data_IF_632521484750
#
_entry.id   IF_632521484750
#
_cell.length_a   1.000
_cell.length_b   1.000
_cell.length_c   1.000
_cell.angle_alpha   90.00
_cell.angle_beta   90.00
_cell.angle_gamma   90.00
#
_symmetry.space_group_name_H-M   'P 1'
#
loop_
_entity.id
_entity.type
_entity.pdbx_description
1 polymer ?
#
# COMPACT_ATOMS: atom_id res chain seq x y z
N UNK A 1 -26.32 69.55 -41.02
CA UNK A 1 -26.23 69.40 -42.17
C UNK A 1 -25.42 69.46 -43.14
N UNK A 2 -23.93 68.74 -43.08
CA UNK A 2 -22.68 68.61 -43.93
C UNK A 2 -21.95 67.32 -43.27
N UNK A 3 -22.91 66.40 -42.83
CA UNK A 3 -21.68 65.25 -42.72
C UNK A 3 -22.00 64.37 -43.48
N UNK A 4 -23.10 63.98 -44.72
CA UNK A 4 -24.22 63.46 -45.60
C UNK A 4 -23.02 63.76 -46.45
N UNK A 5 -22.46 65.11 -47.26
CA UNK A 5 -22.43 65.74 -48.43
C UNK A 5 -20.83 65.17 -48.43
N UNK A 6 -19.98 65.31 -47.41
CA UNK A 6 -18.69 65.03 -46.77
C UNK A 6 -18.49 63.73 -47.86
N UNK A 7 -19.23 62.52 -47.08
CA UNK A 7 -19.38 61.43 -47.43
C UNK A 7 -19.72 60.85 -48.90
N UNK A 8 -20.45 61.61 -49.49
CA UNK A 8 -20.79 61.73 -50.92
C UNK A 8 -19.61 62.18 -51.69
N UNK A 9 -18.97 62.70 -51.59
CA UNK A 9 -17.30 63.36 -52.39
C UNK A 9 -16.51 62.11 -52.17
N UNK A 10 -16.39 62.02 -50.83
CA UNK A 10 -15.58 60.35 -50.91
C UNK A 10 -16.26 58.95 -52.13
N UNK A 11 -17.16 58.96 -51.92
CA UNK A 11 -17.98 58.45 -52.68
C UNK A 11 -17.89 58.26 -54.30
N UNK A 12 -17.65 59.11 -54.70
CA UNK A 12 -16.97 59.62 -56.14
C UNK A 12 -15.72 59.40 -56.62
N UNK A 13 -14.91 59.42 -55.53
CA UNK A 13 -13.18 58.96 -55.70
C UNK A 13 -13.37 57.78 -55.81
N UNK A 14 -13.42 56.98 -56.85
CA UNK A 14 -13.18 55.62 -57.41
C UNK A 14 -11.91 54.67 -56.64
N UNK A 15 -10.98 55.73 -56.62
CA UNK A 15 -9.56 54.89 -55.73
C UNK A 15 -9.84 54.85 -54.44
N UNK A 16 -10.42 55.50 -53.89
CA UNK A 16 -10.27 55.57 -51.81
C UNK A 16 -11.88 54.30 -51.41
N UNK A 17 -12.97 53.90 -52.26
CA UNK A 17 -13.83 53.10 -51.96
C UNK A 17 -13.43 51.59 -52.33
N UNK A 18 -12.37 51.46 -53.45
CA UNK A 18 -11.47 50.13 -53.85
C UNK A 18 -10.26 49.74 -52.65
N UNK A 19 -10.16 50.50 -52.07
CA UNK A 19 -9.03 50.48 -50.90
C UNK A 19 -9.82 50.06 -50.02
N UNK A 20 -10.90 50.71 -49.46
CA UNK A 20 -11.41 49.41 -48.50
C UNK A 20 -12.28 48.59 -48.46
N UNK A 21 -12.53 48.25 -49.95
CA UNK A 21 -12.92 47.31 -50.10
C UNK A 21 -12.06 46.00 -49.96
N UNK A 22 -10.96 46.44 -50.27
CA UNK A 22 -9.96 45.62 -50.30
C UNK A 22 -9.22 45.09 -49.04
N UNK A 23 -9.25 46.24 -48.13
CA UNK A 23 -8.63 46.29 -46.62
C UNK A 23 -10.11 45.65 -45.70
N UNK A 24 -11.34 45.72 -46.12
CA UNK A 24 -12.30 45.28 -45.48
C UNK A 24 -12.20 43.29 -45.74
N UNK A 25 -11.75 43.11 -47.13
CA UNK A 25 -11.18 41.52 -47.68
C UNK A 25 -10.37 40.78 -46.77
N UNK A 26 -8.94 41.87 -46.90
CA UNK A 26 -8.02 41.41 -46.16
C UNK A 26 -8.27 40.99 -44.76
N UNK A 27 -8.75 42.35 -43.42
CA UNK A 27 -9.32 42.06 -42.35
C UNK A 27 -10.12 40.92 -42.07
N UNK A 28 -11.36 40.06 -43.37
CA UNK A 28 -11.98 38.94 -42.91
C UNK A 28 -11.03 37.92 -43.45
N UNK A 29 -10.40 37.59 -44.24
CA UNK A 29 -9.54 36.87 -44.61
C UNK A 29 -8.63 36.70 -43.53
N UNK A 30 -7.73 37.53 -42.58
CA UNK A 30 -6.79 37.20 -41.87
C UNK A 30 -7.53 37.05 -40.12
N UNK A 31 -8.81 37.15 -40.48
CA UNK A 31 -9.74 36.92 -39.07
C UNK A 31 -9.91 35.54 -39.47
N UNK A 32 -10.31 34.97 -39.82
CA UNK A 32 -10.41 33.44 -40.82
C UNK A 32 -9.30 32.60 -40.51
N UNK A 33 -8.23 32.97 -41.01
CA UNK A 33 -7.21 32.41 -40.91
C UNK A 33 -6.54 31.89 -39.54
N UNK A 34 -6.91 33.19 -38.87
CA UNK A 34 -6.54 33.05 -37.04
C UNK A 34 -7.53 32.10 -36.61
N UNK A 35 -8.63 32.12 -36.86
CA UNK A 35 -9.80 31.66 -36.05
C UNK A 35 -9.08 30.00 -36.28
N UNK A 36 -8.64 29.53 -38.05
CA UNK A 36 -8.51 28.44 -38.36
C UNK A 36 -7.51 27.69 -37.83
N UNK A 37 -6.30 28.39 -37.64
CA UNK A 37 -5.16 28.69 -36.84
C UNK A 37 -5.29 27.70 -35.44
N UNK A 38 -5.81 28.83 -34.72
CA UNK A 38 -6.50 28.28 -33.73
C UNK A 38 -7.28 27.40 -33.39
N UNK A 39 -7.66 27.11 -33.97
CA UNK A 39 -9.01 25.89 -33.96
C UNK A 39 -8.02 24.54 -34.21
N UNK A 40 -6.99 24.76 -35.25
CA UNK A 40 -6.16 23.53 -35.82
C UNK A 40 -5.06 23.23 -34.56
N UNK A 41 -4.68 24.27 -33.88
CA UNK A 41 -3.59 23.94 -32.97
C UNK A 41 -3.94 23.59 -31.60
N UNK A 42 -5.62 24.16 -31.21
CA UNK A 42 -6.31 23.11 -30.39
C UNK A 42 -6.52 21.48 -30.54
N UNK A 43 -7.03 21.55 -31.78
CA UNK A 43 -7.47 19.67 -32.13
C UNK A 43 -6.32 19.17 -31.71
N UNK A 44 -5.11 19.72 -32.81
CA UNK A 44 -3.75 18.76 -32.36
C UNK A 44 -3.58 18.39 -30.97
N UNK A 45 -3.49 19.37 -30.59
CA UNK A 45 -2.97 19.38 -28.78
C UNK A 45 -4.13 18.64 -28.30
N UNK A 46 -5.37 18.21 -28.26
CA UNK A 46 -6.10 17.57 -28.00
C UNK A 46 -6.15 16.47 -28.60
N UNK A 47 -5.63 16.15 -29.53
CA UNK A 47 -4.74 14.52 -30.52
C UNK A 47 -3.88 13.96 -29.73
N UNK A 48 -3.02 15.31 -29.58
CA UNK A 48 -1.60 14.70 -28.49
C UNK A 48 -2.03 14.25 -27.35
N UNK A 49 -2.57 15.02 -26.43
CA UNK A 49 -2.85 14.56 -24.79
C UNK A 49 -4.07 13.20 -25.24
N UNK A 50 -4.75 12.92 -26.13
CA UNK A 50 -5.51 11.88 -25.76
C UNK A 50 -4.31 10.49 -26.48
N UNK A 51 -3.46 10.50 -27.31
CA UNK A 51 -2.64 9.83 -27.30
C UNK A 51 -1.38 9.47 -26.17
N UNK A 52 -1.32 10.29 -25.70
CA UNK A 52 -0.53 10.76 -24.60
C UNK A 52 -1.13 9.89 -23.37
N UNK A 53 -2.68 9.80 -22.92
CA UNK A 53 -3.47 9.45 -22.30
C UNK A 53 -3.26 7.81 -21.70
N UNK A 54 -3.73 7.44 -23.56
CA UNK A 54 -3.36 6.53 -23.89
C UNK A 54 -2.62 5.27 -23.51
N UNK A 55 -1.50 6.05 -23.80
CA UNK A 55 -0.05 5.16 -23.68
C UNK A 55 0.39 5.43 -22.06
N UNK A 56 0.10 6.25 -21.81
CA UNK A 56 0.29 6.29 -20.40
C UNK A 56 -0.84 4.96 -19.56
N UNK A 57 -2.06 5.14 -19.87
CA UNK A 57 -2.88 4.02 -19.50
C UNK A 57 -1.94 2.39 -19.32
N UNK A 58 -1.34 2.16 -20.56
CA UNK A 58 -0.94 0.94 -21.24
C UNK A 58 0.01 0.61 -20.37
N UNK A 59 1.08 1.31 -20.01
CA UNK A 59 2.37 1.98 -19.41
C UNK A 59 2.39 1.19 -17.91
N UNK A 60 0.76 1.80 -17.32
CA UNK A 60 0.47 1.30 -15.92
C UNK A 60 -0.15 -0.49 -16.03
N UNK A 61 -0.75 -0.49 -17.32
CA UNK A 61 -1.61 -2.18 -17.46
C UNK A 61 -0.22 -2.95 -17.29
N UNK A 62 0.75 -2.22 -18.76
CA UNK A 62 2.37 -3.23 -18.39
C UNK A 62 2.60 -3.31 -16.85
N UNK A 63 2.72 -2.13 -16.07
CA UNK A 63 3.47 -2.03 -14.77
C UNK A 63 2.60 -3.48 -13.96
N UNK A 64 1.50 -3.21 -13.96
CA UNK A 64 0.35 -4.04 -13.23
C UNK A 64 0.59 -5.68 -13.27
N UNK A 65 0.72 -6.02 -15.14
CA UNK A 65 1.09 -6.93 -15.43
C UNK A 65 2.79 -7.87 -15.24
N UNK A 66 3.58 -6.98 -15.11
CA UNK A 66 4.99 -7.32 -14.81
C UNK A 66 4.66 -7.52 -12.60
N UNK A 67 4.03 -6.26 -12.09
CA UNK A 67 4.09 -6.86 -10.48
C UNK A 67 3.05 -8.22 -9.91
N UNK A 68 2.41 -8.39 -11.34
CA UNK A 68 1.50 -10.18 -11.43
C UNK A 68 2.70 -10.87 -11.05
N UNK A 69 3.55 -10.83 -12.57
CA UNK A 69 4.80 -12.23 -12.38
C UNK A 69 5.45 -12.02 -11.83
N UNK A 70 6.05 -11.04 -11.01
CA UNK A 70 7.14 -10.96 -9.85
C UNK A 70 6.65 -11.64 -8.89
N UNK A 71 5.00 -11.14 -7.96
CA UNK A 71 4.23 -11.99 -7.00
C UNK A 71 3.96 -13.70 -7.10
N UNK A 72 3.81 -13.75 -8.44
CA UNK A 72 3.50 -15.50 -8.78
C UNK A 72 5.34 -15.63 -8.54
N UNK A 73 6.43 -15.35 -9.23
CA UNK A 73 7.66 -16.06 -8.60
C UNK A 73 8.13 -15.54 -7.46
N UNK A 74 7.67 -15.01 -6.43
CA UNK A 74 8.16 -14.39 -5.51
C UNK A 74 7.14 -15.72 -4.32
N UNK A 75 5.90 -15.76 -4.89
CA UNK A 75 5.17 -16.97 -4.20
C UNK A 75 6.03 -18.17 -4.38
N UNK A 76 6.39 -18.76 -5.50
CA UNK A 76 7.20 -19.92 -5.67
C UNK A 76 8.47 -19.95 -4.96
N UNK A 77 9.11 -19.06 -5.02
CA UNK A 77 10.60 -19.17 -4.17
C UNK A 77 10.11 -19.16 -2.58
N UNK A 78 9.40 -18.14 -2.16
CA UNK A 78 9.20 -18.36 -0.80
C UNK A 78 8.54 -19.96 -0.14
N UNK A 79 7.99 -20.41 -1.50
CA UNK A 79 7.23 -21.82 -1.27
C UNK A 79 8.61 -23.12 -1.39
N UNK A 80 9.60 -22.61 -2.23
CA UNK A 80 10.64 -23.40 -2.11
C UNK A 80 11.69 -23.39 -1.14
N UNK A 81 11.72 -21.76 -0.44
CA UNK A 81 12.71 -21.70 0.89
C UNK A 81 11.84 -21.95 2.17
N UNK A 82 10.34 -22.66 1.96
CA UNK A 82 9.97 -23.23 3.45
C UNK A 82 10.00 -24.54 3.43
N UNK A 83 9.80 -25.43 1.90
CA UNK A 83 10.14 -26.57 1.67
C UNK A 83 11.61 -26.69 2.20
N UNK A 84 12.40 -26.48 1.46
CA UNK A 84 13.90 -26.52 2.08
C UNK A 84 14.64 -26.15 3.32
N UNK A 85 13.96 -25.00 4.23
CA UNK A 85 14.08 -24.59 5.17
C UNK A 85 15.37 -25.07 6.32
N UNK A 86 15.23 -26.54 6.52
CA UNK A 86 16.10 -27.22 7.10
C UNK A 86 17.41 -27.04 6.30
N UNK A 87 17.51 -27.56 5.01
CA UNK A 87 18.61 -27.30 4.74
C UNK A 87 19.40 -26.37 3.92
N UNK A 88 18.82 -25.11 3.72
CA UNK A 88 19.66 -23.61 3.14
C UNK A 88 19.73 -22.96 4.95
N UNK A 89 20.54 -23.70 6.32
CA UNK A 89 20.28 -22.60 7.17
C UNK A 89 19.61 -22.01 7.80
N UNK A 90 18.46 -21.48 7.37
CA UNK A 90 17.91 -20.88 8.09
C UNK A 90 18.05 -19.28 7.08
N UNK A 91 18.31 -19.18 6.04
CA UNK A 91 18.40 -17.91 5.27
C UNK A 91 17.28 -17.10 5.30
N UNK A 92 16.71 -16.43 5.66
CA UNK A 92 15.76 -16.06 5.56
C UNK A 92 15.78 -15.09 4.02
N UNK A 93 15.09 -15.18 3.34
CA UNK A 93 14.67 -15.00 2.03
C UNK A 93 13.38 -13.63 2.14
N UNK A 94 13.86 -12.44 1.94
CA UNK A 94 13.18 -10.96 1.90
C UNK A 94 12.33 -11.79 0.64
N UNK A 95 10.82 -10.71 0.37
CA UNK A 95 10.75 -10.90 -0.58
C UNK A 95 11.33 -10.17 -1.65
N UNK A 96 10.64 -10.78 -2.97
CA UNK A 96 11.78 -9.90 -4.35
C UNK A 96 11.61 -8.59 -4.67
N UNK A 97 10.39 -8.29 -4.46
CA UNK A 97 9.27 -7.27 -4.61
C UNK A 97 10.14 -6.27 -3.89
N UNK A 98 10.44 -6.33 -2.78
CA UNK A 98 10.83 -5.11 -1.63
C UNK A 98 12.34 -5.21 -2.23
N UNK A 99 13.21 -5.80 -2.55
CA UNK A 99 14.95 -6.01 -3.17
C UNK A 99 14.86 -5.39 -4.59
N UNK A 100 13.95 -5.51 -5.28
CA UNK A 100 13.44 -4.72 -6.86
C UNK A 100 12.74 -3.37 -6.99
N UNK A 101 12.73 -2.55 -7.09
CA UNK A 101 11.58 -1.52 -7.65
C UNK A 101 11.38 -1.80 -9.51
N UNK A 102 10.43 -2.05 -9.84
CA UNK A 102 9.97 -2.42 -10.84
C UNK A 102 9.68 -1.26 -11.83
N UNK A 103 10.84 -0.93 -12.80
CA UNK A 103 10.61 0.37 -13.36
C UNK A 103 11.36 -0.21 -14.83
N UNK A 104 10.63 0.28 -16.01
CA UNK A 104 11.02 0.70 -16.84
C UNK A 104 12.62 0.40 -17.38
N UNK A 105 13.20 1.10 -16.66
CA UNK A 105 14.67 1.35 -16.76
C UNK A 105 14.95 0.49 -16.37
N UNK A 106 14.88 -0.26 -14.96
CA UNK A 106 15.80 -1.71 -14.70
C UNK A 106 15.53 -3.09 -15.63
N UNK A 107 14.34 -2.85 -16.35
CA UNK A 107 13.26 -3.73 -17.19
C UNK A 107 14.84 -3.60 -18.26
N UNK A 108 14.77 -2.82 -18.58
CA UNK A 108 15.71 -2.52 -19.98
C UNK A 108 17.00 -2.53 -20.05
N UNK A 109 17.45 -2.18 -18.76
CA UNK A 109 19.11 -2.22 -18.24
C UNK A 109 19.70 -4.02 -18.05
N UNK A 110 18.65 -5.01 -17.45
CA UNK A 110 18.15 -6.01 -17.39
C UNK A 110 18.35 -6.79 -18.67
N UNK A 111 17.17 -6.67 -19.87
CA UNK A 111 16.88 -7.42 -20.91
C UNK A 111 17.80 -6.63 -22.12
N UNK A 112 18.13 -5.64 -21.86
CA UNK A 112 19.03 -4.89 -22.86
C UNK A 112 21.07 -5.82 -22.84
N UNK A 113 21.02 -6.60 -21.55
CA UNK A 113 22.40 -7.22 -21.55
C UNK A 113 23.13 -6.60 -20.83
N UNK A 114 22.86 -5.68 -19.97
CA UNK A 114 23.32 -4.76 -18.53
C UNK A 114 23.11 -5.11 -17.21
N UNK A 115 22.92 -7.16 -17.54
CA UNK A 115 22.60 -7.60 -16.41
C UNK A 115 23.90 -8.29 -15.66
N UNK A 116 24.97 -8.47 -16.56
CA UNK A 116 26.08 -8.42 -15.96
C UNK A 116 27.31 -7.09 -15.37
N UNK A 117 26.72 -6.02 -16.01
CA UNK A 117 27.50 -4.80 -15.22
C UNK A 117 26.75 -4.66 -14.07
N UNK A 118 25.50 -4.79 -14.18
CA UNK A 118 24.66 -4.61 -12.84
C UNK A 118 24.77 -5.87 -11.59
N UNK A 119 25.73 -7.09 -12.09
CA UNK A 119 26.01 -7.85 -10.92
C UNK A 119 27.94 -7.66 -10.60
N UNK A 120 27.48 -6.76 -10.84
CA UNK A 120 29.63 -6.22 -10.73
C UNK A 120 30.55 -7.03 -11.81
N UNK A 121 29.80 -7.61 -12.96
CA UNK A 121 31.07 -7.67 -14.56
C UNK A 121 31.23 -6.70 -14.92
N UNK A 122 32.71 -6.76 -14.22
CA UNK A 122 33.44 -4.95 -14.71
C UNK A 122 32.98 -4.56 -16.51
N UNK A 123 32.26 -3.97 -17.06
CA UNK A 123 32.82 -2.94 -18.20
C UNK A 123 33.90 -2.82 -18.74
N UNK A 124 34.26 -3.98 -19.48
CA UNK A 124 35.53 -4.00 -20.31
C UNK A 124 35.48 -2.67 -20.97
N UNK A 125 35.87 -1.18 -20.41
CA UNK A 125 36.54 -0.58 -21.22
C UNK A 125 37.97 -0.54 -21.27
N UNK A 126 38.11 -0.07 -22.73
CA UNK A 126 39.49 -0.10 -23.37
C UNK A 126 40.47 0.91 -22.58
N UNK A 127 41.55 0.48 -22.56
CA UNK A 127 42.71 1.26 -22.12
C UNK A 127 44.13 0.67 -22.34
N UNK A 128 44.70 1.05 -22.85
CA UNK A 128 46.29 0.30 -23.23
C UNK A 128 47.15 0.40 -21.75
N UNK A 129 47.59 -1.31 -21.54
CA UNK A 129 49.17 -1.15 -20.55
C UNK A 129 49.50 -0.65 -19.68
N UNK A 130 49.56 -1.40 -18.56
CA UNK A 130 51.16 -1.57 -17.69
C UNK A 130 51.10 -2.63 -16.88
N UNK A 131 51.87 -3.62 -16.73
CA UNK A 131 51.97 -5.07 -15.68
C UNK A 131 51.92 -4.49 -14.03
N UNK A 132 50.88 -5.20 -13.45
CA UNK A 132 51.60 -5.51 -12.13
C UNK A 132 50.61 -6.72 -11.85
N UNK A 133 51.32 -7.93 -11.52
CA UNK A 133 50.77 -9.43 -10.85
C UNK A 133 50.11 -8.89 -9.57
N UNK A 134 48.46 -9.45 -9.40
CA UNK A 134 48.22 -10.12 -8.13
C UNK A 134 47.33 -11.06 -8.78
N UNK A 135 48.12 -12.30 -8.08
CA UNK A 135 47.12 -13.57 -7.66
C UNK A 135 45.92 -13.54 -7.02
N UNK A 136 44.89 -13.65 -7.63
CA UNK A 136 43.40 -13.58 -7.16
C UNK A 136 42.79 -15.02 -7.89
N UNK A 137 42.76 -15.95 -6.68
CA UNK A 137 42.11 -17.00 -6.90
C UNK A 137 40.71 -16.59 -7.43
N UNK A 138 40.12 -17.86 -8.93
CA UNK A 138 39.12 -17.68 -9.13
C UNK A 138 38.37 -18.77 -8.70
N UNK A 139 37.41 -18.56 -7.87
CA UNK A 139 36.07 -19.36 -7.36
C UNK A 139 35.39 -19.11 -8.65
N UNK A 140 34.99 -20.52 -9.54
CA UNK A 140 34.13 -20.57 -10.57
C UNK A 140 33.08 -20.80 -9.98
N UNK A 141 32.41 -19.97 -9.31
CA UNK A 141 30.97 -20.06 -9.07
C UNK A 141 29.98 -20.19 -11.03
N UNK A 142 30.10 -21.36 -10.94
CA UNK A 142 29.10 -21.84 -12.14
C UNK A 142 28.19 -21.00 -12.28
N UNK A 143 28.11 -19.45 -13.59
CA UNK A 143 27.68 -18.49 -13.29
C UNK A 143 26.65 -19.12 -15.39
N UNK A 144 27.19 -20.47 -15.38
CA UNK A 144 26.19 -21.23 -16.46
C UNK A 144 24.60 -21.54 -16.21
N UNK A 145 24.42 -21.28 -15.49
CA UNK A 145 22.64 -22.33 -14.67
C UNK A 145 22.27 -20.92 -14.41
N UNK A 146 22.97 -19.65 -13.60
CA UNK A 146 21.52 -18.89 -13.54
C UNK A 146 21.89 -17.84 -15.09
N UNK A 147 22.55 -17.83 -15.86
CA UNK A 147 22.75 -17.08 -17.45
C UNK A 147 21.91 -17.91 -18.01
N UNK A 148 21.01 -19.28 -18.12
CA UNK A 148 20.32 -20.20 -18.68
C UNK A 148 18.93 -19.68 -18.13
N UNK A 149 18.75 -18.98 -16.94
CA UNK A 149 17.04 -18.81 -16.60
C UNK A 149 16.57 -17.19 -16.60
N UNK A 150 17.51 -16.66 -17.43
CA UNK A 150 17.12 -15.46 -17.73
C UNK A 150 17.24 -14.72 -19.17
N UNK A 151 17.80 -16.07 -19.99
CA UNK A 151 17.60 -15.57 -21.49
C UNK A 151 15.87 -15.64 -21.70
N UNK A 152 15.36 -15.45 -21.97
CA UNK A 152 13.92 -15.81 -22.19
C UNK A 152 13.65 -15.24 -23.50
N UNK A 153 14.68 -14.10 -24.04
CA UNK A 153 13.96 -13.80 -25.14
C UNK A 153 15.61 -13.19 -26.22
N UNK A 154 15.55 -13.40 -27.60
CA UNK A 154 16.35 -13.31 -28.43
C UNK A 154 16.50 -11.50 -27.91
N UNK A 155 17.93 -11.04 -28.27
CA UNK A 155 18.09 -10.01 -27.59
C UNK A 155 17.64 -8.69 -29.15
N UNK A 156 17.37 -9.45 -29.99
CA UNK A 156 16.71 -8.44 -31.02
C UNK A 156 15.28 -8.00 -30.89
N UNK A 157 14.27 -9.25 -30.08
CA UNK A 157 13.43 -9.16 -29.73
C UNK A 157 12.91 -8.24 -28.53
N UNK A 158 13.95 -8.34 -27.54
CA UNK A 158 14.33 -7.70 -26.31
C UNK A 158 14.49 -6.04 -26.48
N UNK A 159 15.47 -5.80 -27.38
CA UNK A 159 15.27 -4.73 -27.86
C UNK A 159 13.98 -3.86 -28.52
N UNK A 160 13.54 -4.27 -29.03
CA UNK A 160 12.19 -4.49 -30.06
C UNK A 160 11.00 -4.14 -29.14
N UNK A 161 11.30 -5.52 -28.14
CA UNK A 161 9.84 -5.18 -26.93
C UNK A 161 10.12 -3.81 -26.00
N UNK A 162 11.47 -3.53 -25.73
CA UNK A 162 11.76 -2.39 -25.11
C UNK A 162 12.01 -1.19 -25.53
N UNK A 163 11.47 -0.88 -26.71
CA UNK A 163 11.39 0.24 -27.59
C UNK A 163 9.95 0.78 -27.82
N UNK A 164 9.40 1.12 -26.76
CA UNK A 164 8.31 1.81 -26.34
C UNK A 164 8.80 3.81 -25.54
N UNK A 165 7.77 4.31 -26.50
CA UNK A 165 8.10 5.51 -25.59
C UNK A 165 7.56 5.76 -24.18
N UNK A 166 8.37 6.39 -23.09
CA UNK A 166 8.22 6.50 -21.76
C UNK A 166 8.10 5.73 -21.09
N UNK A 167 7.90 6.04 -19.47
CA UNK A 167 8.33 5.17 -18.61
C UNK A 167 6.88 4.93 -17.74
N UNK A 168 7.41 3.69 -16.84
CA UNK A 168 6.27 3.27 -15.88
C UNK A 168 7.56 3.02 -14.54
N UNK A 169 7.04 2.89 -13.21
CA UNK A 169 7.16 2.33 -11.90
C UNK A 169 6.34 1.83 -11.41
N UNK A 170 6.58 0.89 -10.47
CA UNK A 170 5.47 0.22 -9.94
C UNK A 170 6.45 0.00 -8.41
N UNK A 171 5.30 -0.25 -7.19
CA UNK A 171 5.99 -0.16 -6.37
C UNK A 171 4.60 -1.19 -5.69
N UNK A 172 5.23 -2.04 -4.70
CA UNK A 172 4.17 -3.22 -3.88
C UNK A 172 4.49 -2.90 -2.44
N UNK A 173 3.36 -2.92 -1.94
CA UNK A 173 3.13 -3.03 -0.64
C UNK A 173 2.33 -3.88 0.29
N UNK A 174 2.48 -4.95 1.33
CA UNK A 174 1.15 -5.34 2.00
C UNK A 174 0.51 -4.76 2.44
N UNK A 175 -0.54 -5.18 1.95
CA UNK A 175 -1.88 -4.63 2.68
C UNK A 175 -2.55 -5.50 4.29
N UNK A 176 -1.72 -6.52 4.71
CA UNK A 176 -1.92 -7.72 5.83
C UNK A 176 -1.16 -6.98 7.02
N UNK A 177 -0.56 -5.99 6.73
CA UNK A 177 0.59 -5.15 7.82
C UNK A 177 -0.38 -3.83 8.46
N UNK A 178 -1.37 -3.47 7.85
CA UNK A 178 -2.51 -2.65 7.88
C UNK A 178 -3.71 -3.34 8.63
N UNK A 179 -4.25 -2.36 9.67
CA UNK A 179 -5.45 -3.03 10.66
C UNK A 179 -6.92 -2.27 9.48
N UNK A 180 -7.31 -3.44 8.86
CA UNK A 180 -8.59 -3.92 8.07
C UNK A 180 -9.61 -3.15 8.94
N UNK A 181 -10.29 -2.23 8.46
CA UNK A 181 -11.75 -1.13 8.87
C UNK A 181 -12.78 -2.23 8.62
N UNK A 182 -12.56 -2.82 7.13
CA UNK A 182 -14.33 -4.20 7.01
C UNK A 182 -14.18 -4.98 7.59
N UNK A 183 -13.15 -5.33 8.62
CA UNK A 183 -12.80 -6.23 9.85
C UNK A 183 -14.38 -6.18 10.78
N UNK A 184 -14.91 -4.87 11.00
CA UNK A 184 -16.63 -5.09 11.68
C UNK A 184 -17.43 -5.34 10.46
N UNK A 185 -17.89 -5.23 9.28
CA UNK A 185 -18.77 -5.32 8.89
C UNK A 185 -19.94 -6.68 9.05
N UNK A 186 -19.15 -7.41 9.79
CA UNK A 186 -19.77 -8.79 9.90
C UNK A 186 -19.33 -9.15 11.15
N UNK A 187 -19.21 -8.61 12.27
CA UNK A 187 -19.01 -9.07 13.35
C UNK A 187 -20.49 -8.52 14.40
N UNK A 188 -20.26 -9.81 15.14
CA UNK A 188 -21.41 -9.42 16.57
C UNK A 188 -21.15 -8.28 17.55
N UNK A 189 -21.67 -7.25 17.43
CA UNK A 189 -21.16 -5.95 18.14
C UNK A 189 -21.38 -6.37 19.87
N UNK A 190 -21.88 -7.25 19.87
CA UNK A 190 -22.56 -7.42 21.37
C UNK A 190 -20.91 -9.10 22.24
N UNK A 191 -20.08 -9.17 21.58
CA UNK A 191 -19.14 -9.78 21.57
C UNK A 191 -17.66 -9.14 21.63
N UNK A 192 -16.88 -9.79 22.90
CA UNK A 192 -16.04 -9.66 23.25
C UNK A 192 -14.68 -9.27 22.23
N UNK A 193 -14.90 -9.94 21.13
CA UNK A 193 -13.85 -10.06 20.20
C UNK A 193 -14.16 -8.42 19.04
N UNK A 194 -15.64 -8.33 19.19
CA UNK A 194 -15.61 -6.71 18.70
C UNK A 194 -15.16 -5.47 19.42
N UNK A 195 -14.90 -5.79 20.91
CA UNK A 195 -14.21 -4.92 22.04
C UNK A 195 -12.69 -4.34 21.54
N UNK A 196 -12.02 -6.11 21.37
CA UNK A 196 -10.87 -6.33 21.05
C UNK A 196 -10.44 -5.82 19.71
N UNK A 197 -11.01 -5.83 18.64
CA UNK A 197 -10.74 -4.98 17.62
C UNK A 197 -10.92 -3.51 17.62
N UNK A 198 -11.46 -3.32 18.51
CA UNK A 198 -11.74 -1.56 18.87
C UNK A 198 -10.48 -1.19 19.52
N UNK A 199 -10.13 -1.83 20.60
CA UNK A 199 -8.64 -1.73 21.58
C UNK A 199 -7.53 -1.71 20.72
N UNK A 200 -7.21 -3.02 19.45
CA UNK A 200 -6.65 -2.51 18.44
C UNK A 200 -6.25 -1.17 17.98
N UNK A 201 -7.66 -0.70 17.31
CA UNK A 201 -7.44 0.25 16.42
C UNK A 201 -6.82 1.56 17.48
N UNK A 202 -7.86 1.74 18.85
CA UNK A 202 -7.40 2.36 19.84
C UNK A 202 -6.31 2.52 20.05
N UNK A 203 -5.20 1.19 20.05
CA UNK A 203 -4.00 1.10 20.19
C UNK A 203 -3.17 2.47 19.33
N UNK A 204 -4.04 2.05 18.03
CA UNK A 204 -3.20 2.31 16.60
C UNK A 204 -3.12 4.32 17.08
N UNK A 205 -4.23 5.11 17.65
CA UNK A 205 -5.11 5.99 17.86
C UNK A 205 -3.90 6.42 18.89
N UNK A 206 -3.33 5.66 19.95
CA UNK A 206 -2.77 6.12 21.05
C UNK A 206 -1.17 6.27 20.62
N UNK A 207 -0.48 5.82 19.63
CA UNK A 207 0.99 6.32 19.44
C UNK A 207 0.83 7.88 19.51
N UNK A 208 2.26 8.54 19.90
CA UNK A 208 2.68 9.57 19.90
C UNK A 208 2.44 10.68 19.20
N UNK A 209 2.41 10.66 17.65
CA UNK A 209 2.24 11.22 16.51
C UNK A 209 0.85 11.25 16.73
N UNK A 210 -0.17 10.80 17.60
CA UNK A 210 -1.47 11.62 17.26
C UNK A 210 -2.14 12.63 18.33
N UNK A 211 -0.66 12.41 19.56
CA UNK A 211 -1.00 13.04 20.74
C UNK A 211 -1.82 14.98 20.27
N UNK A 212 -0.99 15.44 19.55
CA UNK A 212 -1.78 16.59 18.83
C UNK A 212 -2.91 16.78 18.48
N UNK A 213 -3.46 15.93 17.79
CA UNK A 213 -4.90 16.02 16.98
C UNK A 213 -5.75 15.46 18.37
N UNK A 214 -5.80 15.36 19.37
CA UNK A 214 -6.49 14.84 20.35
C UNK A 214 -6.29 15.60 21.69
N UNK A 215 -5.19 16.69 21.41
CA UNK A 215 -5.01 17.39 22.93
C UNK A 215 -6.13 18.09 23.55
N UNK A 216 -7.14 18.45 22.96
CA UNK A 216 -8.50 19.55 23.49
C UNK A 216 -9.43 18.22 23.58
N UNK A 217 -9.46 17.17 23.01
CA UNK A 217 -10.91 16.56 22.97
C UNK A 217 -10.36 15.43 23.97
N UNK A 218 -11.47 15.37 25.29
CA UNK A 218 -11.57 14.46 25.99
C UNK A 218 -12.12 12.94 25.47
N UNK A 219 -11.57 11.84 25.71
CA UNK A 219 -12.29 10.85 24.98
C UNK A 219 -12.41 10.84 23.23
N UNK A 220 -12.00 11.73 22.76
CA UNK A 220 -11.44 11.48 21.43
C UNK A 220 -11.26 10.63 20.66
N UNK A 221 -10.01 9.93 21.34
CA UNK A 221 -9.86 8.54 20.77
C UNK A 221 -10.70 7.95 20.33
N UNK A 222 -10.79 7.24 21.31
CA UNK A 222 -11.89 6.24 22.20
C UNK A 222 -13.57 6.44 21.14
N UNK A 223 -13.92 7.72 21.25
CA UNK A 223 -15.41 8.55 20.34
C UNK A 223 -14.99 8.05 18.96
N UNK A 224 -13.46 8.05 18.33
CA UNK A 224 -13.67 8.24 16.68
C UNK A 224 -13.80 6.51 16.56
N UNK A 225 -13.02 5.73 17.56
CA UNK A 225 -12.82 4.19 17.64
C UNK A 225 -14.20 3.63 17.60
N UNK A 226 -15.54 4.18 18.08
CA UNK A 226 -16.87 3.84 17.88
C UNK A 226 -17.02 4.41 16.92
N UNK A 227 -17.30 5.46 16.37
CA UNK A 227 -17.35 5.93 15.16
C UNK A 227 -17.25 5.85 13.95
N UNK A 228 -15.89 5.00 13.48
CA UNK A 228 -15.06 4.44 12.89
C UNK A 228 -16.27 2.72 12.39
N UNK A 229 -15.72 2.08 13.91
CA UNK A 229 -16.40 0.78 14.30
C UNK A 229 -18.01 0.99 13.43
N UNK A 230 -18.87 1.36 14.37
CA UNK A 230 -20.18 2.30 14.08
C UNK A 230 -20.53 2.11 12.46
N UNK A 231 -19.89 2.80 12.03
CA UNK A 231 -19.69 3.20 10.39
C UNK A 231 -19.72 1.90 8.98
N UNK A 232 -19.49 1.01 9.92
CA UNK A 232 -19.21 -0.14 9.13
C UNK A 232 -19.72 -1.33 9.59
N UNK A 233 -20.45 -1.57 10.94
CA UNK A 233 -21.36 -2.75 11.66
C UNK A 233 -22.87 -2.78 10.62
N UNK A 234 -23.27 -3.60 11.31
CA UNK A 234 -24.58 -3.70 10.35
C UNK A 234 -25.87 -2.87 11.12
N UNK A 235 -25.43 -2.89 12.65
CA UNK A 235 -26.89 -2.35 13.08
C UNK A 235 -26.65 -0.84 13.27
N UNK A 236 -27.44 -0.02 14.14
CA UNK A 236 -27.71 1.41 14.17
C UNK A 236 -27.94 1.97 15.59
N UNK A 237 -26.97 1.60 16.48
CA UNK A 237 -26.95 1.83 17.83
C UNK A 237 -25.31 2.20 17.91
N UNK A 238 -24.88 2.98 18.82
CA UNK A 238 -23.52 3.56 19.04
C UNK A 238 -23.20 2.33 19.72
N UNK A 239 -22.08 1.90 19.48
CA UNK A 239 -21.51 0.77 20.33
C UNK A 239 -19.78 0.98 21.30
N UNK A 240 -20.32 1.32 22.30
CA UNK A 240 -19.22 1.60 22.96
C UNK A 240 -18.12 0.22 23.67
N UNK A 241 -17.43 0.40 24.50
CA UNK A 241 -16.45 -0.35 25.27
C UNK A 241 -17.37 -1.12 26.57
N UNK A 242 -16.90 -2.02 26.55
CA UNK A 242 -17.59 -3.03 27.25
C UNK A 242 -18.94 -3.88 26.97
N UNK A 243 -19.27 -4.08 25.81
CA UNK A 243 -20.41 -4.07 25.24
C UNK A 243 -21.34 -3.44 24.83
N UNK A 244 -21.40 -1.66 25.71
CA UNK A 244 -22.19 -0.78 26.06
C UNK A 244 -22.89 -0.58 24.53
N UNK A 245 -24.65 -0.68 24.68
CA UNK A 245 -25.15 0.11 23.53
C UNK A 245 -26.18 0.94 23.77
N UNK A 246 -25.81 2.42 23.28
CA UNK A 246 -27.05 3.51 23.70
C UNK A 246 -26.69 4.13 21.98
N UNK A 247 -28.24 4.93 22.45
CA UNK A 247 -28.51 5.83 21.39
C UNK A 247 -28.67 5.30 19.63
N UNK A 248 -28.68 6.06 18.81
CA UNK A 248 -28.91 6.16 17.40
C UNK A 248 -27.57 6.50 16.72
N UNK A 249 -27.07 5.91 16.14
CA UNK A 249 -25.56 6.19 15.01
C UNK A 249 -26.10 7.21 14.54
N UNK A 250 -26.86 7.70 13.71
CA UNK A 250 -27.35 8.81 12.99
C UNK A 250 -27.73 9.86 13.69
N UNK A 251 -27.96 9.73 14.79
CA UNK A 251 -27.32 11.36 15.69
C UNK A 251 -26.30 11.91 16.01
N UNK A 252 -25.41 11.17 15.80
CA UNK A 252 -23.62 11.59 15.22
C UNK A 252 -23.76 12.63 14.13
N UNK A 253 -24.51 12.58 13.07
CA UNK A 253 -24.03 12.35 11.74
C UNK A 253 -25.12 13.74 11.10
N UNK A 254 -24.51 14.74 10.89
CA UNK A 254 -26.06 16.03 9.72
C UNK A 254 -26.94 15.11 8.73
N UNK A 255 -28.23 15.76 8.89
CA UNK A 255 -29.34 15.12 8.06
C UNK A 255 -29.18 14.72 6.91
N UNK A 256 -28.17 15.18 6.21
CA UNK A 256 -27.80 14.73 4.62
C UNK A 256 -26.69 13.77 5.05
N UNK A 257 -25.85 13.12 5.72
CA UNK A 257 -25.18 12.14 6.02
C UNK A 257 -25.75 11.18 6.64
N UNK A 258 -25.82 10.01 6.09
CA UNK A 258 -26.28 8.93 6.75
C UNK A 258 -25.10 7.92 7.03
N UNK A 259 -25.27 7.11 8.55
CA UNK A 259 -24.34 6.13 8.71
C UNK A 259 -24.17 4.42 7.28
N UNK A 260 -23.43 4.30 6.70
CA UNK A 260 -23.41 3.40 5.95
C UNK A 260 -24.16 2.34 6.08
N UNK A 261 -23.70 1.36 7.25
CA UNK A 261 -23.60 0.37 8.01
C UNK A 261 -23.42 -0.62 7.17
N UNK A 262 -22.61 -1.06 6.74
CA UNK A 262 -21.56 -1.71 5.68
C UNK A 262 -20.21 -1.39 5.19
N UNK A 263 -19.78 -2.21 4.74
CA UNK A 263 -18.06 -2.02 4.29
C UNK A 263 -17.78 -0.72 3.23
N UNK A 264 -16.52 -0.30 3.61
CA UNK A 264 -16.05 0.92 2.82
C UNK A 264 -15.46 0.12 1.45
N UNK A 265 -16.03 1.01 0.74
CA UNK A 265 -15.31 0.72 -0.76
C UNK A 265 -14.27 1.19 -0.70
N UNK A 266 -13.69 2.69 -0.48
CA UNK A 266 -12.64 3.71 -0.80
C UNK A 266 -12.23 3.89 0.73
N UNK A 267 -10.90 3.76 1.44
CA UNK A 267 -10.08 4.35 2.54
C UNK A 267 -10.96 5.94 2.68
N UNK A 268 -10.89 6.67 1.45
CA UNK A 268 -11.52 8.01 1.88
C UNK A 268 -12.76 8.15 2.66
N UNK A 269 -13.32 7.14 2.21
CA UNK A 269 -14.98 6.84 3.34
C UNK A 269 -15.05 7.20 4.98
N UNK A 270 -13.74 7.77 5.49
CA UNK A 270 -12.83 7.67 6.95
C UNK A 270 -13.32 8.69 6.82
N UNK A 271 -13.44 10.26 5.43
CA UNK A 271 -13.53 11.18 6.55
C UNK A 271 -14.96 11.88 6.23
N UNK A 272 -15.63 10.76 6.50
CA UNK A 272 -17.17 11.00 6.54
C UNK A 272 -17.48 10.65 7.94
N UNK A 273 -16.54 10.49 8.54
CA UNK A 273 -16.85 9.58 10.05
C UNK A 273 -16.63 10.44 11.23
N UNK A 274 -17.74 10.58 11.96
CA UNK A 274 -17.35 11.68 13.13
C UNK A 274 -16.22 11.82 13.99
N UNK A 275 -15.91 12.33 14.01
CA UNK A 275 -14.89 13.34 14.60
C UNK A 275 -13.51 13.05 13.92
N UNK A 276 -13.42 12.38 12.53
CA UNK A 276 -12.42 12.20 12.05
C UNK A 276 -11.76 13.59 11.27
N UNK A 277 -10.80 13.94 11.32
CA UNK A 277 -10.27 15.08 10.93
C UNK A 277 -9.04 14.93 9.68
N UNK A 278 -8.77 16.00 8.76
CA UNK A 278 -7.69 15.59 7.75
C UNK A 278 -6.45 15.40 8.07
N UNK A 279 -6.03 16.19 9.10
CA UNK A 279 -4.92 15.78 10.15
C UNK A 279 -4.59 14.28 10.67
N UNK A 280 -6.10 13.51 11.21
CA UNK A 280 -5.80 12.37 11.69
C UNK A 280 -6.17 11.55 10.50
N UNK A 281 -6.66 12.02 9.85
CA UNK A 281 -6.88 10.69 8.58
C UNK A 281 -5.42 10.80 7.89
N UNK A 282 -4.71 11.59 7.81
CA UNK A 282 -3.74 11.77 7.08
C UNK A 282 -2.60 10.86 7.82
N UNK A 283 -2.39 10.61 8.85
CA UNK A 283 -1.64 10.55 10.20
C UNK A 283 -2.35 8.70 9.80
N UNK A 284 -3.41 8.24 10.23
CA UNK A 284 -3.97 7.04 10.15
C UNK A 284 -3.89 6.47 8.62
N UNK A 285 -3.91 7.08 7.94
CA UNK A 285 -3.53 6.35 6.34
C UNK A 285 -2.89 5.33 6.21
N UNK A 286 -1.62 5.50 7.07
CA UNK A 286 -0.81 4.31 6.60
C UNK A 286 -0.89 2.87 7.66
N UNK A 287 -1.77 2.94 8.71
CA UNK A 287 -2.25 1.73 9.75
C UNK A 287 -3.14 1.24 9.10
N UNK A 288 -4.01 1.78 8.41
CA UNK A 288 -5.48 0.85 8.05
C UNK A 288 -5.65 0.53 6.62
N UNK A 289 -6.57 -0.15 6.21
CA UNK A 289 -6.74 -0.70 5.42
C UNK A 289 -7.98 -0.95 5.44
N UNK A 290 -8.85 -1.09 3.61
CA UNK A 290 -10.09 -1.40 3.83
C UNK A 290 -10.26 -2.70 3.00
N UNK A 291 -9.34 -3.25 1.97
CA UNK A 291 -8.91 -4.86 1.82
C UNK A 291 -8.54 -5.72 2.83
N UNK A 292 -9.55 -6.91 2.69
CA UNK A 292 -9.50 -7.94 2.99
C UNK A 292 -8.68 -9.44 2.66
N UNK A 293 -7.39 -9.92 3.34
CA UNK A 293 -7.16 -10.91 2.19
C UNK A 293 -7.69 -12.14 2.99
N UNK A 294 -8.43 -13.12 1.88
CA UNK A 294 -9.49 -14.70 2.34
C UNK A 294 -8.84 -15.00 2.66
N UNK A 295 -9.52 -15.69 4.24
CA UNK A 295 -9.03 -16.78 5.13
C UNK A 295 -7.82 -15.91 6.05
N UNK A 296 -7.58 -14.95 6.48
CA UNK A 296 -6.24 -14.09 7.12
C UNK A 296 -7.22 -14.24 8.22
N UNK A 297 -8.68 -14.20 8.32
CA UNK A 297 -8.81 -13.95 10.19
C UNK A 297 -9.11 -12.73 10.66
N UNK A 298 -8.04 -11.68 9.68
CA UNK A 298 -8.70 -9.90 9.73
C UNK A 298 -7.52 -9.61 10.92
N UNK A 299 -6.64 -10.52 11.41
CA UNK A 299 -5.32 -10.48 12.23
C UNK A 299 -4.23 -9.46 10.91
N UNK A 300 -3.15 -8.97 12.24
CA UNK A 300 -2.07 -7.79 11.29
C UNK A 300 -0.92 -8.87 11.24
N UNK A 301 -0.31 -8.66 9.76
CA UNK A 301 1.01 -9.18 9.69
C UNK A 301 2.02 -8.47 10.29
N UNK A 302 2.90 -8.93 11.86
CA UNK A 302 3.60 -7.80 12.22
C UNK A 302 5.19 -7.74 11.78
N UNK A 303 5.70 -8.98 11.10
CA UNK A 303 6.75 -9.35 10.44
C UNK A 303 7.12 -8.23 9.53
N UNK A 304 6.16 -8.16 8.61
CA UNK A 304 5.91 -7.23 7.51
C UNK A 304 5.52 -5.71 7.50
N UNK A 305 5.26 -5.73 8.94
CA UNK A 305 4.40 -4.21 9.86
C UNK A 305 6.03 -2.88 9.80
N UNK A 306 5.14 -1.74 9.61
CA UNK A 306 6.23 -0.36 10.42
C UNK A 306 6.42 -0.68 11.26
N UNK A 307 7.39 0.22 12.24
CA UNK A 307 8.27 0.00 13.91
C UNK A 307 6.67 0.51 14.59
N UNK A 308 5.99 1.43 13.90
CA UNK A 308 5.10 1.50 15.09
C UNK A 308 4.10 0.82 15.10
N UNK A 309 3.23 0.03 14.04
CA UNK A 309 2.19 -0.67 13.87
C UNK A 309 2.74 -2.15 14.99
N UNK A 310 4.02 -2.26 14.81
CA UNK A 310 4.28 -3.56 15.75
C UNK A 310 4.27 -2.84 17.26
N UNK A 311 4.94 -1.94 17.56
CA UNK A 311 4.32 -0.87 18.57
C UNK A 311 3.02 -1.38 19.38
N UNK A 312 2.13 -1.05 18.19
CA UNK A 312 0.73 -0.43 18.54
C UNK A 312 0.06 -2.10 18.53
N UNK A 313 0.56 -3.22 18.33
CA UNK A 313 0.22 -4.42 18.74
C UNK A 313 0.98 -4.91 19.89
N UNK A 314 1.85 -4.53 20.31
CA UNK A 314 2.57 -4.96 21.69
C UNK A 314 2.16 -4.01 22.77
N UNK A 315 1.67 -2.96 22.48
CA UNK A 315 0.86 -2.19 23.55
C UNK A 315 -0.79 -2.46 23.82
N UNK A 316 -1.36 -3.31 22.68
CA UNK A 316 -2.83 -3.72 22.44
C UNK A 316 -2.70 -5.12 23.12
N UNK A 317 -1.17 -6.03 23.45
CA UNK A 317 -1.51 -7.00 24.08
C UNK A 317 -0.98 -6.72 25.46
N UNK A 318 -0.12 -5.30 25.48
CA UNK A 318 -0.11 -5.19 26.97
C UNK A 318 -0.92 -4.84 28.00
N UNK A 319 -1.97 -4.26 27.66
CA UNK A 319 -2.76 -3.18 28.05
C UNK A 319 -4.24 -3.97 27.79
N UNK A 320 -4.58 -4.39 26.88
CA UNK A 320 -6.09 -5.20 26.55
C UNK A 320 -6.41 -6.73 26.53
N UNK A 321 -5.05 -7.51 26.26
CA UNK A 321 -5.12 -8.84 26.33
C UNK A 321 -5.20 -9.70 27.99
N UNK A 322 -5.55 -8.53 28.97
CA UNK A 322 -5.47 -9.49 30.15
C UNK A 322 -4.66 -10.41 30.76
N UNK A 323 -2.99 -9.87 30.26
CA UNK A 323 -2.17 -10.24 30.98
C UNK A 323 -1.84 -9.62 31.87
N UNK A 324 -1.36 -10.33 33.24
CA UNK A 324 -1.09 -10.18 34.13
C UNK A 324 0.22 -9.19 33.90
N UNK A 325 0.84 -8.38 33.53
CA UNK A 325 2.04 -7.99 32.86
C UNK A 325 1.87 -6.34 33.17
N UNK A 326 2.87 -5.61 33.69
CA UNK A 326 2.82 -4.09 33.81
C UNK A 326 2.36 -3.45 32.41
N UNK A 327 1.45 -2.87 32.17
CA UNK A 327 1.23 -1.75 31.07
C UNK A 327 2.36 -1.14 30.41
N UNK A 328 3.41 -1.84 29.32
CA UNK A 328 4.10 -0.87 28.71
C UNK A 328 3.75 0.61 27.28
N UNK A 329 3.99 1.49 28.29
CA UNK A 329 4.05 2.48 27.44
C UNK A 329 4.77 2.44 25.84
N UNK A 330 4.27 3.36 25.65
CA UNK A 330 4.86 3.84 24.03
C UNK A 330 6.25 4.33 23.88
N UNK A 331 6.67 5.29 25.08
CA UNK A 331 8.01 5.75 25.66
C UNK A 331 9.07 5.35 26.62
N UNK A 332 8.44 3.57 26.70
CA UNK A 332 9.21 2.65 27.85
C UNK A 332 10.61 2.58 26.66
N UNK A 333 11.54 1.82 27.32
CA UNK A 333 12.55 1.52 26.57
C UNK A 333 12.09 -0.05 26.17
N UNK A 334 11.43 -0.76 26.95
CA UNK A 334 10.92 -1.69 26.72
C UNK A 334 10.42 -2.07 25.37
N UNK A 335 9.72 -1.46 25.01
CA UNK A 335 8.94 -1.35 24.37
C UNK A 335 9.73 -1.37 22.54
N UNK A 336 10.76 -0.64 22.55
CA UNK A 336 12.10 -0.54 21.55
C UNK A 336 12.58 -2.08 21.91
N UNK A 337 12.86 -2.10 22.51
CA UNK A 337 14.00 -3.93 22.99
C UNK A 337 12.78 -4.90 22.64
N UNK A 338 11.24 -4.94 22.69
CA UNK A 338 9.91 -6.02 22.30
C UNK A 338 9.93 -6.08 21.04
N UNK A 339 10.03 -4.30 20.12
CA UNK A 339 9.14 -4.29 19.02
C UNK A 339 10.75 -4.67 17.95
N UNK A 340 11.83 -4.95 18.19
CA UNK A 340 13.08 -5.14 17.46
C UNK A 340 13.17 -6.85 17.49
N UNK A 341 13.03 -7.31 18.84
CA UNK A 341 12.67 -9.18 18.80
C UNK A 341 11.70 -9.13 18.30
N UNK A 342 10.24 -9.11 18.51
CA UNK A 342 9.35 -9.46 17.46
C UNK A 342 10.35 -9.27 15.56
N UNK A 343 10.61 -8.26 15.28
CA UNK A 343 10.97 -8.53 14.20
C UNK A 343 12.33 -9.42 13.52
N UNK A 344 12.87 -9.55 14.79
CA UNK A 344 13.78 -10.51 14.65
C UNK A 344 13.92 -12.03 14.67
N UNK A 345 12.64 -12.21 15.30
CA UNK A 345 12.02 -13.67 14.99
C UNK A 345 10.81 -13.78 13.65
N UNK A 346 10.72 -12.66 12.91
CA UNK A 346 10.13 -12.75 11.66
C UNK A 346 11.45 -13.69 10.77
N UNK A 347 10.80 -14.44 9.47
CA UNK A 347 9.39 -14.40 9.23
C UNK A 347 8.02 -15.37 9.74
N UNK A 348 8.58 -16.22 10.57
CA UNK A 348 7.56 -16.94 11.73
C UNK A 348 6.29 -16.38 12.57
N UNK A 349 5.56 -15.80 12.31
CA UNK A 349 4.33 -15.23 13.33
C UNK A 349 3.90 -16.02 14.47
N UNK A 350 4.64 -17.33 14.39
CA UNK A 350 4.38 -17.99 15.69
C UNK A 350 5.32 -17.82 16.78
N UNK A 351 7.11 -17.70 16.06
CA UNK A 351 7.78 -17.63 16.90
C UNK A 351 8.20 -16.45 17.74
N UNK A 352 7.49 -15.41 16.34
CA UNK A 352 7.92 -13.98 17.10
C UNK A 352 6.63 -13.81 18.09
N UNK A 353 5.22 -14.05 18.00
CA UNK A 353 4.86 -14.32 19.78
C UNK A 353 5.01 -15.23 20.52
N UNK A 354 5.72 -16.17 20.79
CA UNK A 354 6.58 -17.29 21.45
C UNK A 354 7.49 -15.71 21.89
N UNK A 355 8.15 -15.18 21.18
CA UNK A 355 9.71 -14.30 21.45
C UNK A 355 9.08 -13.29 22.79
N UNK A 356 7.91 -12.37 22.40
CA UNK A 356 7.16 -11.68 22.96
C UNK A 356 6.75 -12.19 24.37
N UNK A 357 6.44 -13.19 24.26
CA UNK A 357 5.98 -14.12 25.62
C UNK A 357 7.28 -14.49 26.49
N UNK A 358 8.11 -15.19 25.90
CA UNK A 358 9.18 -14.88 26.97
C UNK A 358 9.42 -13.77 27.08
N UNK A 359 9.92 -13.12 26.63
CA UNK A 359 10.30 -11.41 27.21
C UNK A 359 9.99 -10.91 27.62
N UNK A 360 8.27 -10.85 28.45
CA UNK A 360 7.19 -10.73 29.03
C UNK A 360 7.10 -11.83 30.46
N UNK A 361 8.22 -12.71 30.08
CA UNK A 361 7.72 -13.66 31.44
C UNK A 361 6.69 -14.26 31.38
N UNK A 362 6.16 -14.84 30.15
CA UNK A 362 4.95 -15.23 30.45
C UNK A 362 4.40 -17.24 29.98
N UNK A 363 5.67 -17.14 30.20
CA UNK A 363 6.28 -18.61 29.72
C UNK A 363 6.04 -20.10 30.91
N UNK A 364 4.20 -20.03 30.98
CA UNK A 364 3.57 -21.05 31.60
C UNK A 364 2.00 -21.84 30.57
N UNK A 365 1.82 -21.29 29.49
CA UNK A 365 0.66 -21.66 28.74
C UNK A 365 0.82 -21.99 27.40
N UNK A 366 2.16 -22.41 27.23
CA UNK A 366 1.96 -23.85 25.71
C UNK A 366 1.95 -24.77 26.11
N UNK A 367 1.54 -25.96 25.97
CA UNK A 367 0.91 -27.45 26.06
C UNK A 367 1.58 -27.75 24.56
N UNK A 368 2.42 -28.81 24.70
CA UNK A 368 3.43 -29.09 23.58
C UNK A 368 2.25 -30.09 22.55
N UNK A 369 2.20 -29.49 21.73
CA UNK A 369 1.29 -30.52 20.65
C UNK A 369 2.70 -31.30 19.92
N UNK A 370 2.34 -32.51 20.31
CA UNK A 370 3.40 -33.58 19.90
C UNK A 370 2.66 -34.43 18.57
N UNK A 371 3.30 -34.41 17.29
CA UNK A 371 2.74 -35.08 16.05
C UNK A 371 2.57 -36.17 16.21
N UNK A 372 1.38 -37.18 16.25
CA UNK A 372 1.39 -38.32 15.46
C UNK A 372 1.14 -39.26 17.04
N UNK A 373 0.12 -40.57 17.53
CA UNK A 373 0.25 -41.89 16.78
C UNK A 373 -1.28 -42.37 16.93
N UNK A 374 -1.78 -43.18 16.33
CA UNK A 374 -3.54 -43.76 16.55
C UNK A 374 -3.78 -45.11 17.60
N UNK A 375 -5.30 -44.20 18.33
CA UNK A 375 -5.84 -45.52 18.99
C UNK A 375 -6.01 -45.68 20.17
N UNK A 376 -7.84 -45.73 20.00
CA UNK A 376 -8.75 -45.62 21.19
C UNK A 376 -8.39 -47.09 22.59
N UNK A 377 -9.48 -46.83 23.41
CA UNK A 377 -10.46 -46.00 23.69
C UNK A 377 -11.20 -46.05 25.28
N UNK A 378 -11.81 -44.94 25.49
CA UNK A 378 -13.02 -44.91 26.38
C UNK A 378 -12.70 -44.77 28.00
N UNK A 379 -12.92 -43.22 28.52
CA UNK A 379 -13.30 -43.58 29.93
C UNK A 379 -14.03 -42.03 30.15
N UNK A 380 -15.59 -42.03 30.50
CA UNK A 380 -16.47 -40.41 30.22
C UNK A 380 -16.02 -39.96 32.10
N UNK A 381 -15.09 -38.95 32.19
CA UNK A 381 -15.48 -38.40 33.01
C UNK A 381 -13.93 -37.56 33.29
N UNK A 382 -14.18 -36.20 32.52
CA UNK A 382 -13.64 -34.85 33.40
C UNK A 382 -13.92 -33.70 32.07
N UNK A 383 -14.69 -32.29 33.14
CA UNK A 383 -15.57 -31.95 32.88
C UNK A 383 -14.32 -30.47 32.88
N UNK A 384 -14.16 -29.72 31.86
CA UNK A 384 -14.11 -28.41 31.81
C UNK A 384 -12.55 -28.00 31.94
N UNK A 385 -12.17 -27.59 30.75
CA UNK A 385 -11.22 -26.96 30.11
C UNK A 385 -10.74 -25.75 29.33
N UNK A 386 -10.69 -24.18 29.31
CA UNK A 386 -10.68 -23.32 29.17
C UNK A 386 -9.96 -23.91 27.52
N UNK A 387 -10.29 -23.09 26.42
CA UNK A 387 -9.60 -23.00 24.82
C UNK A 387 -8.32 -22.40 25.12
N UNK A 388 -7.22 -22.68 24.31
CA UNK A 388 -5.79 -21.71 23.70
C UNK A 388 -5.77 -20.82 22.96
N UNK A 389 -5.68 -19.45 23.60
CA UNK A 389 -5.40 -18.56 23.54
C UNK A 389 -4.16 -18.08 22.69
N UNK A 390 -4.13 -18.80 21.35
CA UNK A 390 -2.84 -18.45 20.66
C UNK A 390 -3.18 -18.31 18.95
N UNK A 391 -4.18 -17.51 18.63
CA UNK A 391 -4.66 -17.08 17.24
C UNK A 391 -5.14 -15.21 17.98
N UNK A 392 -4.48 -14.91 17.12
CA UNK A 392 -5.42 -13.24 17.10
C UNK A 392 -6.02 -13.20 15.81
N UNK A 393 -7.54 -13.32 16.08
CA UNK A 393 -8.14 -13.66 15.16
C UNK A 393 -8.59 -11.94 15.34
#
# INVERSE_FOLDING_TARGET
MNLFSKIRNVFQNQKGIALLIVLSSITILTIAIVEATYMSRINYRMAIQGKERLQAYYLAKSALNFSRILLKYNKEAQKLAKDNAANMGGMKLEPLYRMMPLSSNMIRGVLGGDFDALLGGGAEGEAESDEADVDSQKNDLDTGEVKQSVNMLDKEEAEKFLDFDGDFSAEITEEQTKFNLNGFAGMETQNAAYDQRKRLLLSILKLPRFDKAFEDKSQGRENLVHAIADWVDANGVINEFDLVQRGDEDSLYDKDTKVKNGKMLSLDELRLVDGMTDEIFNELKPFVTVYSIQGSGGGVNVCYADEDMAKALIYDFTHFSGCNISAIEYDDEKMKELSEEVLNACPDVNAAAAAIEAKLGLVDLSVPVTPGDPAAPNDPAKKVTPEPVATAK
#
